data_IF_134915863863
#
_entry.id   IF_134915863863
#
_cell.length_a   1.000
_cell.length_b   1.000
_cell.length_c   1.000
_cell.angle_alpha   90.00
_cell.angle_beta   90.00
_cell.angle_gamma   90.00
#
_symmetry.space_group_name_H-M   'P 1'
#
loop_
_entity.id
_entity.type
_entity.pdbx_description
1 polymer ?
#
# COMPACT_ATOMS: atom_id res chain seq x y z
N UNK A 1 -6.39 -7.29 -8.70
CA UNK A 1 -5.75 -7.88 -8.78
C UNK A 1 -5.35 -8.45 -7.52
N UNK A 2 -4.64 -9.96 -7.18
CA UNK A 2 -3.97 -10.54 -6.23
C UNK A 2 -2.94 -11.64 -7.03
N UNK A 3 -1.70 -11.54 -7.08
CA UNK A 3 -0.79 -12.90 -7.59
C UNK A 3 -0.43 -13.59 -6.86
N UNK A 4 -0.83 -14.49 -6.93
CA UNK A 4 -0.56 -16.00 -6.41
C UNK A 4 1.15 -16.19 -6.70
N UNK A 5 1.91 -15.52 -5.83
CA UNK A 5 3.34 -15.85 -5.79
C UNK A 5 3.92 -17.06 -5.80
N UNK A 6 4.09 -17.61 -7.04
CA UNK A 6 5.55 -19.09 -7.58
C UNK A 6 3.59 -20.03 -6.69
N UNK A 7 2.50 -19.92 -7.00
CA UNK A 7 1.76 -20.85 -6.90
C UNK A 7 1.55 -21.75 -5.68
N UNK A 8 1.82 -21.05 -4.54
CA UNK A 8 1.70 -21.15 -3.02
C UNK A 8 0.20 -21.86 -2.40
N UNK A 9 -0.74 -20.55 -3.14
CA UNK A 9 -2.19 -21.13 -3.32
C UNK A 9 -2.46 -21.75 -4.08
N UNK A 10 -2.88 -23.08 -3.57
CA UNK A 10 -3.45 -24.01 -4.53
C UNK A 10 -5.11 -24.59 -3.62
N UNK A 11 -5.01 -23.69 -2.95
CA UNK A 11 -6.65 -24.02 -2.28
C UNK A 11 -7.82 -23.81 -3.41
N UNK A 12 -8.71 -24.55 -3.50
CA UNK A 12 -10.04 -24.28 -4.47
C UNK A 12 -10.99 -22.72 -3.85
N UNK A 13 -10.53 -22.93 -2.53
CA UNK A 13 -11.04 -21.61 -1.78
C UNK A 13 -10.78 -20.15 -2.01
N UNK A 14 -9.25 -20.13 -2.33
CA UNK A 14 -8.52 -18.92 -2.59
C UNK A 14 -9.15 -18.38 -4.25
N UNK A 15 -9.71 -19.38 -5.31
CA UNK A 15 -9.62 -18.95 -6.51
C UNK A 15 -11.70 -18.67 -6.37
N UNK A 16 -12.34 -19.27 -5.46
CA UNK A 16 -13.44 -18.84 -5.36
C UNK A 16 -13.79 -17.65 -4.68
N UNK A 17 -13.39 -17.32 -3.71
CA UNK A 17 -13.22 -16.07 -2.98
C UNK A 17 -12.88 -15.00 -4.08
N UNK A 18 -11.87 -15.10 -4.62
CA UNK A 18 -11.63 -13.99 -5.66
C UNK A 18 -12.24 -13.86 -6.76
N UNK A 19 -13.49 -14.98 -7.17
CA UNK A 19 -14.85 -14.76 -8.18
C UNK A 19 -15.55 -14.57 -7.36
N UNK A 20 -16.19 -14.16 -6.37
CA UNK A 20 -16.64 -13.41 -5.58
C UNK A 20 -16.64 -12.18 -5.01
N UNK A 21 -15.49 -12.31 -4.77
CA UNK A 21 -14.69 -10.35 -4.85
C UNK A 21 -14.29 -9.77 -5.79
N UNK A 22 -14.53 -10.30 -7.07
CA UNK A 22 -14.13 -9.68 -8.23
C UNK A 22 -12.02 -9.75 -8.55
N UNK A 23 -11.69 -9.73 -7.76
CA UNK A 23 -10.48 -9.52 -7.86
C UNK A 23 -10.12 -10.69 -8.79
N UNK A 24 -8.75 -10.30 -10.12
CA UNK A 24 -8.30 -11.13 -10.88
C UNK A 24 -6.81 -11.47 -10.11
N UNK A 25 -6.86 -12.87 -10.52
CA UNK A 25 -5.87 -13.68 -9.58
C UNK A 25 -4.69 -13.78 -11.46
N UNK A 26 -3.52 -13.38 -10.82
CA UNK A 26 -2.40 -13.50 -11.65
C UNK A 26 -1.17 -14.85 -10.88
N UNK A 27 -1.72 -16.18 -11.95
CA UNK A 27 -0.83 -16.86 -10.85
C UNK A 27 0.22 -17.99 -11.67
N UNK A 28 1.02 -17.88 -10.55
CA UNK A 28 2.94 -18.13 -11.09
C UNK A 28 2.48 -20.07 -10.88
N UNK A 29 3.67 -20.43 -11.54
CA UNK A 29 4.01 -21.78 -11.32
C UNK A 29 5.14 -21.75 -10.37
N UNK A 30 5.33 -23.06 -9.98
CA UNK A 30 6.45 -23.11 -8.55
C UNK A 30 7.81 -22.70 -8.54
N UNK A 31 7.77 -21.82 -9.61
CA UNK A 31 9.49 -21.58 -9.87
C UNK A 31 9.91 -20.29 -9.19
N UNK A 32 10.71 -20.18 -8.60
CA UNK A 32 10.74 -18.96 -7.56
C UNK A 32 12.03 -18.10 -8.81
N UNK A 33 12.40 -17.13 -7.60
CA UNK A 33 14.08 -16.11 -8.17
C UNK A 33 14.91 -16.78 -8.94
N UNK A 34 15.33 -15.96 -9.54
CA UNK A 34 16.96 -16.46 -10.18
C UNK A 34 17.73 -17.27 -8.52
N UNK A 35 18.98 -17.80 -9.12
CA UNK A 35 19.61 -18.15 -7.99
C UNK A 35 19.03 -19.19 -7.02
N UNK A 36 17.56 -18.94 -6.58
CA UNK A 36 16.57 -20.26 -5.73
C UNK A 36 16.57 -21.48 -6.56
N UNK A 37 15.85 -21.71 -7.23
CA UNK A 37 15.02 -22.72 -8.14
C UNK A 37 14.56 -22.72 -9.76
N UNK A 38 16.07 -22.59 -9.70
CA UNK A 38 16.65 -22.56 -11.49
C UNK A 38 15.90 -23.62 -12.03
N UNK A 39 16.54 -25.34 -11.50
CA UNK A 39 15.93 -26.13 -12.29
C UNK A 39 15.15 -26.91 -11.52
N UNK A 40 14.39 -28.00 -12.39
CA UNK A 40 13.15 -28.46 -11.74
C UNK A 40 13.92 -29.70 -12.06
N UNK A 41 13.84 -31.13 -10.59
CA UNK A 41 14.58 -32.07 -11.10
C UNK A 41 13.73 -33.23 -11.72
N UNK A 42 12.68 -33.21 -11.64
CA UNK A 42 12.10 -33.82 -12.75
C UNK A 42 10.40 -32.82 -13.43
N UNK A 43 11.11 -32.56 -14.50
CA UNK A 43 9.86 -32.18 -15.75
C UNK A 43 9.02 -32.59 -16.18
N UNK A 44 9.14 -33.84 -16.29
CA UNK A 44 7.69 -34.81 -16.61
C UNK A 44 6.15 -34.86 -15.28
N UNK A 45 7.18 -34.73 -13.96
CA UNK A 45 6.36 -34.53 -12.47
C UNK A 45 5.97 -33.10 -12.85
N UNK A 46 6.62 -32.20 -12.82
CA UNK A 46 6.55 -31.08 -13.09
C UNK A 46 5.17 -30.38 -14.22
N UNK A 47 5.55 -31.23 -15.39
CA UNK A 47 4.47 -31.14 -16.53
C UNK A 47 3.14 -31.68 -16.14
N UNK A 48 3.18 -32.56 -15.25
CA UNK A 48 1.96 -33.31 -15.11
C UNK A 48 1.12 -32.34 -14.04
N UNK A 49 1.88 -31.92 -12.92
CA UNK A 49 1.03 -31.22 -12.13
C UNK A 49 0.78 -29.73 -12.45
N UNK A 50 1.29 -29.42 -13.34
CA UNK A 50 0.85 -28.34 -14.14
C UNK A 50 -0.40 -28.21 -14.99
N UNK A 51 -0.53 -29.36 -15.61
CA UNK A 51 -1.62 -29.89 -16.38
C UNK A 51 -2.54 -29.98 -15.30
N UNK A 52 -2.55 -30.28 -14.17
CA UNK A 52 -3.83 -30.49 -13.17
C UNK A 52 -3.90 -29.54 -12.76
N UNK A 53 -3.13 -28.27 -12.17
CA UNK A 53 -3.24 -27.16 -11.77
C UNK A 53 -4.72 -26.44 -12.92
N UNK A 54 -3.50 -26.58 -14.21
CA UNK A 54 -3.90 -25.31 -15.42
C UNK A 54 -5.82 -25.94 -15.24
N UNK A 55 -6.20 -27.19 -15.44
CA UNK A 55 -7.35 -28.34 -15.49
C UNK A 55 -7.99 -27.69 -14.34
N UNK A 56 -7.68 -28.13 -13.14
CA UNK A 56 -8.49 -27.49 -11.81
C UNK A 56 -8.89 -25.86 -11.80
N UNK A 57 -7.88 -25.41 -11.94
CA UNK A 57 -8.45 -23.65 -11.97
C UNK A 57 -8.93 -22.94 -13.29
N UNK A 58 -8.77 -23.54 -14.53
CA UNK A 58 -9.37 -22.91 -15.41
C UNK A 58 -10.33 -22.20 -15.58
N UNK A 59 -11.03 -22.86 -14.97
CA UNK A 59 -12.76 -22.16 -14.80
C UNK A 59 -13.43 -21.12 -14.09
N UNK A 60 -12.01 -20.43 -12.86
CA UNK A 60 -12.38 -19.83 -12.13
C UNK A 60 -12.35 -18.83 -13.37
N UNK A 61 -13.32 -17.45 -13.11
CA UNK A 61 -13.40 -16.15 -14.38
C UNK A 61 -12.89 -14.97 -13.55
N UNK A 62 -12.23 -15.02 -12.11
CA UNK A 62 -10.88 -14.23 -11.40
C UNK A 62 -9.69 -14.56 -11.87
N UNK A 63 -9.28 -15.89 -12.74
CA UNK A 63 -7.95 -16.33 -13.29
C UNK A 63 -7.81 -15.35 -14.09
N UNK A 64 -6.88 -14.69 -14.47
CA UNK A 64 -6.27 -13.84 -15.58
C UNK A 64 -4.86 -13.98 -16.58
N UNK A 65 -4.18 -14.78 -15.43
CA UNK A 65 -2.93 -14.58 -15.98
C UNK A 65 -2.27 -15.71 -15.54
N UNK A 66 -1.47 -17.07 -16.49
CA UNK A 66 -0.68 -17.82 -16.16
C UNK A 66 0.74 -17.38 -15.96
N UNK A 67 1.92 -17.47 -15.33
CA UNK A 67 3.17 -17.13 -15.14
C UNK A 67 3.95 -18.47 -14.74
N UNK A 68 4.76 -19.17 -15.83
CA UNK A 68 5.84 -19.94 -15.80
C UNK A 68 6.96 -19.68 -14.13
N UNK A 69 7.06 -18.80 -13.93
CA UNK A 69 8.55 -18.37 -13.22
C UNK A 69 8.30 -16.85 -12.46
N UNK A 70 8.85 -16.79 -11.63
CA UNK A 70 9.62 -15.58 -10.98
C UNK A 70 10.69 -15.18 -10.89
N UNK A 71 10.37 -13.54 -11.54
CA UNK A 71 11.88 -13.20 -12.03
C UNK A 71 12.60 -13.92 -12.55
N UNK A 72 12.05 -14.11 -14.05
CA UNK A 72 13.14 -14.68 -14.88
C UNK A 72 12.38 -15.96 -15.77
N UNK A 73 13.13 -16.45 -16.75
CA UNK A 73 12.38 -17.64 -17.75
C UNK A 73 12.49 -18.94 -17.09
N UNK A 74 11.68 -19.90 -17.18
CA UNK A 74 11.81 -21.70 -16.85
C UNK A 74 13.16 -21.67 -17.87
N UNK A 75 13.37 -22.81 -17.69
CA UNK A 75 14.34 -23.30 -18.72
C UNK A 75 14.13 -23.84 -20.22
N UNK A 76 14.95 -23.17 -21.20
CA UNK A 76 14.88 -23.46 -22.35
C UNK A 76 13.92 -24.67 -22.90
N UNK A 77 13.82 -25.94 -21.98
CA UNK A 77 13.23 -26.95 -22.14
C UNK A 77 11.68 -27.13 -21.72
N UNK A 78 11.91 -26.68 -20.86
CA UNK A 78 10.49 -26.51 -19.99
C UNK A 78 9.57 -24.95 -20.38
N UNK A 79 10.15 -23.75 -20.79
CA UNK A 79 9.01 -22.73 -21.22
C UNK A 79 8.61 -23.27 -22.43
N UNK A 80 9.19 -23.64 -23.40
CA UNK A 80 8.17 -24.34 -24.54
C UNK A 80 6.97 -25.10 -23.98
N UNK A 81 6.90 -25.94 -23.66
CA UNK A 81 6.65 -27.09 -22.77
C UNK A 81 5.13 -26.82 -22.28
N UNK A 82 5.37 -25.48 -21.02
CA UNK A 82 4.18 -24.96 -20.38
C UNK A 82 3.65 -23.75 -21.49
N UNK A 83 3.96 -23.31 -22.40
CA UNK A 83 3.02 -22.19 -22.83
C UNK A 83 2.44 -22.83 -23.75
N UNK A 84 3.02 -24.58 -24.42
CA UNK A 84 2.08 -25.37 -25.06
C UNK A 84 0.89 -25.73 -24.65
N UNK A 85 1.35 -25.82 -23.02
CA UNK A 85 0.07 -26.98 -22.47
C UNK A 85 -0.62 -25.94 -21.79
N UNK A 86 -0.46 -24.47 -21.73
CA UNK A 86 -1.95 -23.64 -21.64
C UNK A 86 -2.65 -23.35 -22.28
N UNK A 87 -1.93 -23.23 -23.48
CA UNK A 87 -2.35 -22.82 -24.73
C UNK A 87 -3.53 -23.85 -25.55
N UNK A 88 -2.70 -25.10 -24.95
CA UNK A 88 -4.05 -26.69 -25.56
C UNK A 88 -4.86 -26.56 -23.96
N UNK A 89 -4.59 -26.95 -23.03
CA UNK A 89 -5.45 -26.64 -22.14
C UNK A 89 -6.33 -25.72 -21.40
N UNK A 90 -6.05 -24.44 -21.61
CA UNK A 90 -6.58 -23.08 -21.45
C UNK A 90 -7.19 -22.57 -22.11
N UNK A 91 -5.95 -21.90 -23.12
CA UNK A 91 -6.08 -21.51 -24.47
C UNK A 91 -6.71 -19.73 -24.51
N UNK A 92 -7.36 -19.47 -23.59
CA UNK A 92 -8.18 -18.27 -22.93
C UNK A 92 -7.65 -16.95 -22.63
N UNK A 93 -6.50 -17.61 -21.15
CA UNK A 93 -5.99 -16.55 -20.31
C UNK A 93 -4.52 -16.40 -20.83
N UNK A 94 -4.27 -15.06 -20.51
CA UNK A 94 -3.15 -14.38 -20.95
C UNK A 94 -1.56 -15.51 -20.35
N UNK A 95 -1.06 -15.89 -21.28
CA UNK A 95 0.35 -16.19 -21.00
C UNK A 95 1.49 -15.07 -20.88
N UNK A 96 2.36 -15.08 -19.49
CA UNK A 96 2.87 -14.10 -19.65
C UNK A 96 4.50 -14.87 -19.45
N UNK A 97 5.37 -15.19 -20.09
CA UNK A 97 6.72 -15.67 -19.51
C UNK A 97 7.62 -15.99 -18.90
N UNK A 98 7.14 -14.80 -17.89
CA UNK A 98 8.10 -14.17 -16.71
C UNK A 98 6.79 -13.05 -15.91
N UNK A 99 7.49 -12.53 -15.03
CA UNK A 99 7.12 -11.65 -14.21
C UNK A 99 7.70 -10.06 -14.09
N UNK A 100 9.08 -10.06 -14.82
CA UNK A 100 10.01 -9.00 -15.39
C UNK A 100 10.26 -8.38 -16.03
N UNK A 101 10.38 -9.14 -17.06
CA UNK A 101 10.99 -8.96 -18.53
C UNK A 101 9.77 -8.72 -19.52
N UNK A 102 9.99 -8.22 -21.06
CA UNK A 102 8.51 -7.96 -21.79
C UNK A 102 8.57 -6.40 -21.77
N UNK A 103 6.83 -6.66 -21.85
CA UNK A 103 6.36 -5.47 -21.81
C UNK A 103 5.91 -4.90 -20.06
N UNK A 104 7.01 -5.70 -19.39
CA UNK A 104 6.16 -5.53 -17.79
C UNK A 104 8.00 -4.96 -17.26
N UNK A 105 7.66 -3.88 -16.37
CA UNK A 105 8.89 -3.04 -15.64
C UNK A 105 9.64 -4.26 -15.04
N UNK A 106 10.96 -4.21 -14.63
CA UNK A 106 11.77 -4.24 -14.13
C UNK A 106 10.95 -4.80 -12.47
N UNK A 107 10.92 -5.69 -11.30
CA UNK A 107 10.25 -5.98 -10.42
C UNK A 107 11.08 -4.60 -8.84
N UNK A 108 10.50 -4.48 -8.16
CA UNK A 108 11.08 -3.62 -7.25
C UNK A 108 10.83 -2.07 -7.56
N UNK A 109 11.75 -1.59 -6.73
CA UNK A 109 12.59 -1.30 -5.29
C UNK A 109 11.76 -1.90 -4.13
N UNK A 110 12.40 -2.59 -3.22
CA UNK A 110 12.16 -3.16 -2.19
C UNK A 110 12.56 -2.69 -0.71
N UNK A 111 13.05 -1.83 -1.19
CA UNK A 111 13.49 -0.57 -0.19
C UNK A 111 13.32 0.17 0.31
N UNK A 112 13.47 1.09 1.76
CA UNK A 112 12.99 2.65 1.58
C UNK A 112 13.41 3.34 0.93
N UNK A 113 12.82 3.92 -0.05
CA UNK A 113 13.25 5.68 -0.40
C UNK A 113 13.01 6.54 0.42
N UNK A 114 14.21 7.14 0.75
CA UNK A 114 13.71 8.67 1.91
C UNK A 114 14.00 9.86 0.99
N UNK A 115 13.69 9.92 -0.11
CA UNK A 115 13.19 10.64 -1.45
C UNK A 115 11.97 10.20 -2.00
N UNK A 116 10.61 10.49 -1.50
CA UNK A 116 9.10 9.51 -2.42
C UNK A 116 9.15 10.34 -3.97
N UNK A 117 9.79 11.16 -3.84
CA UNK A 117 9.69 11.92 -5.32
C UNK A 117 10.53 10.86 -6.74
N UNK A 118 11.20 10.18 -5.76
CA UNK A 118 11.86 9.25 -6.84
C UNK A 118 10.60 7.92 -7.08
N UNK A 119 10.15 7.81 -6.27
CA UNK A 119 8.76 6.79 -6.55
C UNK A 119 7.89 7.41 -8.41
N UNK A 120 7.80 8.74 -8.43
CA UNK A 120 7.04 9.61 -9.48
C UNK A 120 7.81 9.65 -10.24
N UNK A 121 9.51 10.13 -10.28
CA UNK A 121 10.11 10.63 -11.09
C UNK A 121 10.86 9.32 -12.11
N UNK A 122 11.16 7.85 -10.96
CA UNK A 122 12.06 7.13 -11.42
C UNK A 122 11.52 5.72 -12.05
N UNK A 123 10.42 5.32 -11.03
CA UNK A 123 9.57 4.06 -11.08
C UNK A 123 8.44 3.72 -11.40
N UNK A 124 7.84 4.82 -11.55
CA UNK A 124 5.85 5.09 -11.89
C UNK A 124 6.27 4.57 -13.36
N UNK A 125 6.26 3.91 -14.09
CA UNK A 125 5.87 3.15 -15.58
C UNK A 125 5.80 1.94 -15.91
N UNK A 126 4.60 1.27 -17.14
CA UNK A 126 4.48 -0.22 -17.15
C UNK A 126 3.81 -0.78 -16.16
N UNK A 127 3.64 -2.33 -16.02
CA UNK A 127 3.10 -2.66 -14.98
C UNK A 127 4.20 -3.18 -14.43
N UNK A 128 3.98 -2.77 -13.12
CA UNK A 128 4.97 -3.52 -11.90
C UNK A 128 4.03 -4.93 -11.19
N UNK A 129 5.19 -5.87 -10.76
CA UNK A 129 4.44 -7.21 -10.52
C UNK A 129 4.93 -7.36 -9.38
N UNK A 130 5.77 -6.53 -8.76
CA UNK A 130 6.28 -6.21 -7.36
C UNK A 130 6.85 -4.66 -7.42
N UNK A 131 6.47 -4.35 -6.11
CA UNK A 131 6.98 -2.91 -5.46
C UNK A 131 6.83 -2.79 -4.05
N UNK A 132 7.61 -2.20 -3.35
CA UNK A 132 7.52 -2.60 -2.19
C UNK A 132 8.25 -1.67 -1.41
N UNK A 133 8.51 -2.05 0.22
CA UNK A 133 9.05 -1.01 1.30
C UNK A 133 9.01 -2.06 2.21
N UNK A 134 10.11 -2.42 2.67
CA UNK A 134 9.90 -2.96 4.77
C UNK A 134 9.30 -2.04 5.24
N UNK A 135 8.49 -2.60 6.53
CA UNK A 135 7.02 -2.09 6.98
C UNK A 135 7.26 -2.52 8.33
N UNK A 136 7.28 -1.83 10.00
CA UNK A 136 7.11 -1.90 11.00
C UNK A 136 5.79 -2.23 11.63
N UNK A 137 5.64 -3.14 12.33
CA UNK A 137 4.48 -3.31 13.03
C UNK A 137 3.97 -2.17 14.03
N UNK A 138 2.83 -2.40 14.47
CA UNK A 138 1.71 -1.38 15.98
C UNK A 138 3.48 -1.91 16.93
N UNK A 139 3.29 -1.32 17.79
CA UNK A 139 3.90 -1.67 19.16
C UNK A 139 3.01 -3.02 19.62
N UNK A 140 1.95 -2.34 19.71
CA UNK A 140 0.93 -4.16 20.26
C UNK A 140 1.21 -5.10 19.70
N UNK A 141 1.20 -5.13 18.01
CA UNK A 141 1.90 -6.35 17.58
C UNK A 141 3.62 -6.77 17.52
N UNK A 142 4.18 -5.81 18.07
CA UNK A 142 5.69 -5.57 18.21
C UNK A 142 5.98 -6.91 19.57
N UNK A 143 4.97 -6.07 20.86
CA UNK A 143 4.94 -6.90 21.99
C UNK A 143 4.31 -7.95 22.10
N UNK A 144 3.78 -9.06 20.88
CA UNK A 144 3.53 -10.26 20.98
C UNK A 144 4.24 -11.15 20.91
N UNK A 145 5.84 -11.01 19.86
CA UNK A 145 6.53 -11.68 19.62
C UNK A 145 8.06 -11.38 19.71
N UNK A 146 8.46 -9.95 20.70
CA UNK A 146 9.17 -9.35 20.70
C UNK A 146 9.63 -9.73 22.47
N UNK A 147 10.22 -10.56 23.02
CA UNK A 147 10.17 -10.56 24.47
C UNK A 147 10.40 -8.98 25.52
N UNK A 148 10.23 -9.36 26.84
CA UNK A 148 9.56 -8.12 27.40
C UNK A 148 11.18 -7.07 27.32
N UNK A 149 12.13 -7.96 27.36
CA UNK A 149 14.00 -7.93 27.74
C UNK A 149 14.45 -7.06 26.37
N UNK A 150 13.58 -7.80 25.35
CA UNK A 150 14.22 -7.32 24.28
C UNK A 150 13.53 -6.24 23.32
N UNK A 151 12.94 -5.40 23.93
CA UNK A 151 11.74 -4.84 23.69
C UNK A 151 12.44 -3.17 23.13
N UNK A 152 13.24 -2.78 23.84
CA UNK A 152 14.05 -1.54 23.80
C UNK A 152 15.19 -1.49 24.71
N UNK A 153 16.43 -1.15 24.24
CA UNK A 153 16.50 -0.71 22.92
C UNK A 153 16.98 -1.68 22.01
N UNK A 154 16.27 -1.58 20.60
CA UNK A 154 16.33 -2.50 19.71
C UNK A 154 17.88 -3.46 19.71
N UNK A 155 17.31 -5.05 19.64
CA UNK A 155 18.11 -6.16 19.98
C UNK A 155 18.67 -6.72 18.87
N UNK A 156 19.38 -8.01 19.12
CA UNK A 156 19.37 -8.84 17.79
C UNK A 156 18.11 -9.66 17.78
N UNK A 157 16.98 -9.10 18.60
CA UNK A 157 15.99 -10.49 18.39
C UNK A 157 15.06 -9.92 17.46
N UNK A 158 15.00 -8.48 17.08
CA UNK A 158 14.49 -7.44 15.92
C UNK A 158 15.40 -8.16 14.97
N UNK A 159 16.23 -8.28 14.72
CA UNK A 159 17.30 -8.44 13.17
C UNK A 159 16.62 -9.97 13.04
N UNK A 160 16.55 -10.65 14.08
CA UNK A 160 15.79 -12.17 13.71
C UNK A 160 14.38 -11.89 12.89
N UNK A 161 13.92 -10.77 13.50
CA UNK A 161 12.32 -10.71 12.66
C UNK A 161 12.48 -10.24 11.42
N UNK A 162 13.87 -9.50 11.19
CA UNK A 162 13.53 -8.42 9.67
C UNK A 162 14.79 -9.51 8.59
N UNK A 163 13.85 -9.90 8.18
CA UNK A 163 14.99 -10.92 7.05
C UNK A 163 15.38 -10.34 6.09
N UNK A 164 15.29 -9.12 5.37
CA UNK A 164 15.76 -8.35 4.45
C UNK A 164 16.52 -7.23 4.57
N UNK A 165 16.96 -6.83 6.42
CA UNK A 165 17.78 -5.74 6.81
C UNK A 165 17.03 -4.77 6.80
N UNK A 166 15.60 -4.06 6.49
CA UNK A 166 15.42 -3.13 6.50
C UNK A 166 14.84 -2.04 7.91
N UNK A 167 15.37 -3.22 8.43
CA UNK A 167 15.30 -1.94 10.05
C UNK A 167 16.47 -1.11 10.23
N UNK A 168 17.36 -1.05 9.82
CA UNK A 168 18.85 0.05 9.93
C UNK A 168 18.06 0.95 8.75
N UNK A 169 17.62 0.73 7.58
CA UNK A 169 17.18 1.78 7.10
C UNK A 169 15.96 2.80 7.75
N UNK A 170 15.24 2.11 8.42
CA UNK A 170 13.94 2.52 9.05
C UNK A 170 14.77 3.56 10.22
N UNK A 171 15.27 2.64 11.04
CA UNK A 171 15.82 3.68 12.19
C UNK A 171 16.94 4.78 11.75
N UNK A 172 17.52 4.96 10.71
CA UNK A 172 17.90 6.11 10.16
C UNK A 172 17.01 7.17 9.66
N UNK A 173 15.59 6.50 9.04
CA UNK A 173 14.84 7.39 8.48
C UNK A 173 14.18 7.86 9.62
N UNK A 174 13.57 7.34 10.98
CA UNK A 174 12.88 7.86 12.23
C UNK A 174 14.31 8.69 12.77
N UNK A 175 15.13 8.71 12.99
CA UNK A 175 16.43 9.69 13.28
C UNK A 175 16.02 10.69 12.53
N UNK A 176 16.16 11.08 11.18
CA UNK A 176 16.28 11.86 10.04
C UNK A 176 15.17 12.73 9.93
N UNK A 177 14.04 11.90 10.05
CA UNK A 177 12.82 13.01 9.77
C UNK A 177 12.07 13.03 11.01
N UNK A 178 12.13 12.47 12.70
CA UNK A 178 11.86 12.24 13.80
C UNK A 178 12.48 12.98 14.86
N UNK A 179 13.50 12.59 14.37
CA UNK A 179 14.79 12.45 15.61
C UNK A 179 14.45 11.33 16.57
N UNK A 180 15.74 11.20 16.70
CA UNK A 180 15.64 9.62 17.85
C UNK A 180 14.65 9.25 18.72
N UNK A 181 14.16 7.60 18.81
CA UNK A 181 12.97 7.16 19.30
C UNK A 181 13.71 6.92 20.81
N UNK A 182 12.67 7.17 21.43
CA UNK A 182 13.40 6.82 23.19
C UNK A 182 12.51 6.24 24.08
N UNK A 183 11.62 4.76 23.02
CA UNK A 183 11.17 4.03 23.47
C UNK A 183 10.43 2.87 22.21
N UNK A 184 9.95 1.62 22.71
CA UNK A 184 8.90 0.89 21.24
C UNK A 184 7.98 1.68 20.89
N UNK A 185 7.40 2.31 21.94
CA UNK A 185 6.09 2.79 21.59
C UNK A 185 6.60 3.93 20.57
N UNK A 186 7.51 4.81 20.79
CA UNK A 186 7.92 6.26 20.36
C UNK A 186 8.93 5.51 18.76
N UNK A 187 9.33 4.80 18.91
CA UNK A 187 9.89 4.38 17.59
C UNK A 187 8.17 3.91 17.05
N UNK A 188 7.64 3.01 17.06
CA UNK A 188 7.01 2.21 16.24
C UNK A 188 5.60 3.44 16.14
N UNK A 189 5.57 4.66 16.67
CA UNK A 189 4.82 5.62 16.56
C UNK A 189 4.99 6.45 15.04
N UNK A 190 6.50 6.90 15.09
CA UNK A 190 7.11 7.36 14.20
C UNK A 190 7.08 6.59 12.91
N UNK A 191 7.66 4.83 13.13
CA UNK A 191 7.55 4.41 11.90
C UNK A 191 6.17 4.37 10.98
N UNK A 192 5.11 4.67 12.46
CA UNK A 192 4.04 4.54 11.14
C UNK A 192 3.29 5.42 10.59
N UNK A 193 4.27 6.66 10.52
CA UNK A 193 3.88 7.74 9.62
C UNK A 193 4.65 7.51 8.25
N UNK A 194 6.27 6.97 8.49
CA UNK A 194 7.09 6.63 6.93
C UNK A 194 5.74 5.27 6.25
N UNK A 195 5.86 4.31 7.64
CA UNK A 195 5.07 3.60 6.61
C UNK A 195 3.41 3.89 5.85
N UNK A 196 2.64 5.09 6.32
CA UNK A 196 1.76 5.38 5.82
C UNK A 196 2.56 6.15 4.49
N UNK A 197 3.24 7.46 4.32
CA UNK A 197 3.86 7.84 3.80
C UNK A 197 4.25 7.49 2.60
N UNK A 198 5.43 6.10 2.49
CA UNK A 198 5.94 5.60 1.97
C UNK A 198 4.79 4.74 0.84
N UNK A 199 4.26 4.32 1.40
CA UNK A 199 2.72 3.02 0.97
C UNK A 199 2.07 3.66 -0.14
N UNK A 200 2.04 5.11 0.36
CA UNK A 200 0.82 5.94 -0.51
C UNK A 200 1.07 6.77 -1.59
N UNK A 201 2.52 6.84 -1.45
CA UNK A 201 3.55 7.71 -2.52
C UNK A 201 3.45 6.38 -3.38
N UNK A 202 3.97 5.56 -2.91
CA UNK A 202 4.29 4.15 -4.36
C UNK A 202 3.28 4.29 -5.01
N UNK A 203 1.56 4.24 -4.47
CA UNK A 203 0.43 3.91 -5.11
C UNK A 203 0.22 5.14 -6.44
N UNK A 204 0.37 6.48 -5.15
CA UNK A 204 -0.05 7.85 -6.13
C UNK A 204 1.09 8.05 -7.30
N UNK A 205 2.35 7.08 -7.18
CA UNK A 205 2.92 7.74 -8.35
C UNK A 205 2.28 6.87 -9.50
N UNK A 206 2.03 5.73 -9.35
CA UNK A 206 1.27 5.48 -10.55
C UNK A 206 0.25 5.66 -10.83
N UNK A 207 -0.88 6.26 -10.34
CA UNK A 207 -2.24 6.54 -10.41
C UNK A 207 -2.04 8.31 -11.06
N UNK A 208 -0.61 8.75 -10.92
CA UNK A 208 -0.39 10.13 -11.25
C UNK A 208 -0.39 10.08 -12.81
N UNK A 209 0.00 8.75 -13.43
CA UNK A 209 0.58 8.48 -14.71
C UNK A 209 -0.59 7.75 -15.85
N UNK A 210 -1.54 7.08 -15.00
CA UNK A 210 -2.85 6.32 -15.29
C UNK A 210 -3.34 6.54 -16.35
N UNK A 211 -2.18 5.06 -17.24
CA UNK A 211 -2.94 4.98 -18.72
C UNK A 211 -1.71 5.83 -19.68
N UNK A 212 -1.06 6.42 -18.88
CA UNK A 212 -0.24 7.32 -20.50
C UNK A 212 0.89 6.48 -20.34
N UNK A 213 2.04 6.66 -18.87
CA UNK A 213 3.39 5.59 -19.13
C UNK A 213 2.87 4.43 -18.04
N UNK A 214 1.55 4.25 -17.52
CA UNK A 214 1.18 3.17 -16.54
C UNK A 214 0.74 2.34 -16.04
N UNK A 215 0.26 1.22 -16.12
CA UNK A 215 -0.73 0.13 -16.55
C UNK A 215 -1.44 -0.46 -15.06
N UNK A 216 -0.81 -0.25 -13.94
CA UNK A 216 -0.67 -1.15 -12.92
C UNK A 216 0.41 -1.34 -11.85
N UNK A 217 0.20 -1.74 -10.71
CA UNK A 217 1.04 -2.03 -9.71
C UNK A 217 0.65 -2.93 -8.49
N UNK A 218 1.28 -3.82 -8.47
CA UNK A 218 0.80 -5.38 -7.38
C UNK A 218 2.24 -5.03 -6.65
N UNK A 219 1.63 -4.48 -4.74
CA UNK A 219 2.72 -4.45 -3.93
C UNK A 219 2.99 -5.91 -3.36
N UNK A 220 4.20 -5.71 -3.19
CA UNK A 220 5.55 -6.95 -2.56
C UNK A 220 5.65 -6.44 -0.97
N UNK A 221 4.99 -7.02 -0.31
CA UNK A 221 3.54 -7.85 -0.29
C UNK A 221 2.51 -7.41 0.44
N UNK A 222 1.33 -8.32 0.97
CA UNK A 222 -0.06 -7.92 1.34
C UNK A 222 0.82 -8.03 3.03
N UNK A 223 1.05 -9.46 3.62
CA UNK A 223 0.92 -9.96 4.73
C UNK A 223 2.25 -11.02 4.78
N UNK A 224 2.74 -10.75 5.55
CA UNK A 224 3.91 -12.13 6.32
C UNK A 224 3.07 -13.74 7.09
N UNK A 225 3.90 -14.63 6.05
CA UNK A 225 3.50 -15.72 6.76
C UNK A 225 3.84 -16.25 8.57
N UNK A 226 4.75 -14.89 9.10
CA UNK A 226 5.22 -15.49 10.28
C UNK A 226 5.39 -14.09 11.21
N UNK A 227 5.41 -13.63 12.36
CA UNK A 227 6.12 -12.49 12.71
C UNK A 227 7.22 -11.82 12.19
N UNK A 228 7.22 -10.73 11.46
CA UNK A 228 8.45 -10.21 11.02
C UNK A 228 8.08 -8.63 10.97
N UNK A 229 9.36 -7.92 10.21
CA UNK A 229 9.33 -6.48 10.20
C UNK A 229 9.66 -6.75 8.29
N UNK A 230 9.38 -7.21 7.52
CA UNK A 230 8.76 -7.05 6.17
C UNK A 230 8.10 -6.57 5.39
N UNK A 231 8.03 -6.64 4.26
CA UNK A 231 7.02 -6.22 3.22
C UNK A 231 5.19 -6.31 3.40
N UNK A 232 4.77 -5.31 4.32
CA UNK A 232 3.72 -5.69 4.77
C UNK A 232 2.56 -4.57 4.92
N UNK A 233 0.88 -4.73 4.44
CA UNK A 233 0.38 -3.77 4.81
C UNK A 233 -0.42 -3.92 6.16
N UNK A 234 -0.42 -4.94 6.65
CA UNK A 234 -1.21 -5.42 7.97
C UNK A 234 -0.12 -7.18 8.55
N UNK A 235 -0.19 -7.13 9.79
CA UNK A 235 1.07 -7.62 10.57
C UNK A 235 0.88 -9.10 10.18
N UNK A 236 1.41 -9.96 10.69
CA UNK A 236 1.03 -11.74 10.78
C UNK A 236 -0.27 -11.98 11.77
N UNK A 237 -0.89 -11.20 12.75
CA UNK A 237 -1.80 -11.58 13.64
C UNK A 237 -2.69 -10.24 13.08
N UNK A 238 -2.97 -9.84 11.88
CA UNK A 238 -4.05 -9.34 11.09
C UNK A 238 -4.42 -8.05 11.43
N UNK A 239 -3.02 -7.49 12.30
CA UNK A 239 -3.68 -5.92 12.52
C UNK A 239 -2.90 -4.79 11.62
N UNK A 240 -3.79 -3.87 10.96
CA UNK A 240 -3.31 -2.97 10.44
C UNK A 240 -2.58 -1.77 10.44
N UNK A 241 -1.42 -1.63 10.03
CA UNK A 241 -0.67 -0.17 10.16
C UNK A 241 -0.36 0.45 9.47
N UNK A 242 0.44 2.03 9.24
CA UNK A 242 0.40 2.85 8.50
C UNK A 242 -0.06 2.16 6.79
N UNK A 243 1.12 1.22 6.96
CA UNK A 243 1.15 1.12 5.02
C UNK A 243 -0.37 1.02 4.69
N UNK A 244 -0.90 -0.22 5.16
CA UNK A 244 -2.84 -0.08 4.92
C UNK A 244 -3.04 1.23 4.54
N UNK A 245 -3.11 1.90 5.92
CA UNK A 245 -3.95 3.24 5.78
C UNK A 245 -3.18 4.09 4.53
N UNK A 246 -2.38 3.68 4.41
CA UNK A 246 -1.53 4.75 2.91
C UNK A 246 -1.99 3.92 1.52
N UNK A 247 -1.97 3.09 1.42
CA UNK A 247 -2.63 1.86 -0.08
C UNK A 247 -3.83 2.32 0.39
N UNK A 248 -4.78 1.88 1.37
CA UNK A 248 -6.26 2.73 1.65
C UNK A 248 -6.49 3.67 0.59
N UNK A 249 -5.60 5.12 1.07
CA UNK A 249 -5.96 6.41 0.66
C UNK A 249 -5.32 6.37 -0.95
N UNK A 250 -4.54 6.04 -1.33
CA UNK A 250 -3.92 5.99 -2.37
C UNK A 250 -5.33 5.25 -3.40
N UNK A 251 -5.63 4.12 -3.26
CA UNK A 251 -6.76 3.45 -3.75
C UNK A 251 -7.89 4.02 -3.78
N UNK A 252 -8.61 5.46 -3.30
CA UNK A 252 -9.95 5.69 -3.58
C UNK A 252 -10.10 5.87 -4.65
N UNK A 253 -11.47 5.52 -5.13
CA UNK A 253 -12.21 5.69 -6.43
C UNK A 253 -11.78 7.11 -7.20
N UNK A 254 -11.94 8.12 -6.45
CA UNK A 254 -12.15 9.66 -6.68
C UNK A 254 -11.06 9.76 -5.22
N UNK A 255 -9.74 10.14 -6.35
CA UNK A 255 -8.39 10.75 -5.06
C UNK A 255 -8.11 11.59 -5.55
N UNK A 256 -7.75 12.70 -4.80
CA UNK A 256 -7.39 13.98 -4.98
C UNK A 256 -5.69 14.22 -4.66
N UNK A 257 -4.66 13.68 -4.83
CA UNK A 257 -2.97 14.02 -4.52
C UNK A 257 -2.66 14.87 -5.06
N UNK A 258 -1.12 14.86 -4.70
CA UNK A 258 -0.62 16.17 -5.13
C UNK A 258 1.22 15.20 -5.23
N UNK A 259 1.40 15.62 -6.18
CA UNK A 259 2.88 14.96 -6.60
C UNK A 259 3.68 15.84 -5.46
N UNK A 260 5.06 14.91 -5.24
CA UNK A 260 6.30 15.73 -4.09
C UNK A 260 7.23 16.44 -4.56
N UNK A 261 7.30 16.05 -6.09
CA UNK A 261 8.37 16.93 -6.55
C UNK A 261 8.37 18.11 -7.44
N UNK A 262 6.93 18.16 -7.91
CA UNK A 262 6.55 19.59 -7.91
C UNK A 262 5.08 20.66 -8.02
N UNK A 263 4.45 20.06 -6.87
CA UNK A 263 3.46 20.68 -6.26
C UNK A 263 2.00 20.54 -6.89
N UNK A 264 2.12 19.29 -8.20
CA UNK A 264 0.89 19.60 -9.21
C UNK A 264 0.07 18.81 -8.21
N UNK A 265 -1.38 19.08 -8.18
CA UNK A 265 -2.13 18.38 -7.70
C UNK A 265 -2.85 17.95 -8.86
N UNK A 266 -3.28 16.43 -8.29
CA UNK A 266 -4.58 15.60 -9.81
C UNK A 266 -5.59 15.10 -9.21
N UNK A 267 -6.69 14.93 -9.52
CA UNK A 267 -7.74 14.04 -9.14
C UNK A 267 -8.09 12.66 -10.01
N UNK A 268 -7.37 11.86 -9.20
CA UNK A 268 -7.53 10.60 -9.96
C UNK A 268 -8.93 9.82 -10.06
N UNK A 269 -9.45 9.58 -11.14
CA UNK A 269 -10.94 8.99 -11.55
C UNK A 269 -10.60 8.07 -11.78
N UNK A 270 -11.23 6.10 -11.20
CA UNK A 270 -11.22 5.07 -11.72
C UNK A 270 -12.31 4.62 -11.93
N UNK A 271 -13.34 5.54 -11.67
CA UNK A 271 -14.79 5.22 -12.12
C UNK A 271 -15.05 5.40 -13.65
N UNK A 272 -16.42 4.45 -14.09
CA UNK A 272 -16.04 4.80 -15.42
C UNK A 272 -16.87 5.85 -15.94
N UNK A 273 -17.34 6.60 -15.28
CA UNK A 273 -18.13 8.25 -15.53
C UNK A 273 -16.99 9.15 -15.29
N UNK A 274 -17.47 10.26 -16.66
CA UNK A 274 -17.09 11.45 -16.32
C UNK A 274 -17.80 12.22 -14.92
N UNK A 275 -17.20 13.29 -14.28
CA UNK A 275 -18.07 13.82 -13.14
C UNK A 275 -17.98 15.56 -13.75
N UNK A 276 -18.63 15.58 -13.64
CA UNK A 276 -19.05 17.59 -13.76
C UNK A 276 -19.14 18.40 -12.35
N UNK A 277 -18.72 19.46 -12.37
CA UNK A 277 -18.34 20.47 -11.34
C UNK A 277 -17.52 20.04 -9.76
N UNK A 278 -16.44 19.54 -10.36
CA UNK A 278 -15.63 19.35 -9.50
C UNK A 278 -15.08 20.25 -8.60
N UNK A 279 -14.95 20.34 -7.70
CA UNK A 279 -14.13 22.10 -6.86
C UNK A 279 -12.95 21.07 -5.80
N UNK A 280 -11.61 21.77 -6.27
CA UNK A 280 -10.37 21.09 -5.51
C UNK A 280 -10.51 22.09 -4.13
N UNK A 281 -9.88 21.70 -3.17
CA UNK A 281 -9.56 22.63 -2.26
C UNK A 281 -8.10 21.96 -1.55
N UNK A 282 -7.28 23.03 -1.88
CA UNK A 282 -5.82 23.05 -0.90
C UNK A 282 -5.68 23.82 0.41
N UNK A 283 -5.97 23.71 1.59
CA UNK A 283 -5.61 24.05 2.67
C UNK A 283 -4.28 24.23 3.55
N UNK A 284 -3.28 24.82 4.08
CA UNK A 284 -2.18 24.91 4.35
C UNK A 284 -2.28 25.27 6.13
N UNK A 285 -1.83 24.31 6.73
CA UNK A 285 -1.62 24.64 8.57
C UNK A 285 -0.32 24.32 8.73
N UNK A 286 -0.41 24.90 10.02
CA UNK A 286 0.73 25.09 11.00
C UNK A 286 0.72 23.75 11.64
N UNK A 287 1.37 22.70 12.11
CA UNK A 287 1.17 21.83 13.04
C UNK A 287 0.30 22.26 13.89
N UNK A 288 0.58 22.89 14.78
CA UNK A 288 -0.72 23.21 16.02
C UNK A 288 -2.21 23.12 15.17
N UNK A 289 -2.30 23.47 13.68
CA UNK A 289 -3.44 23.32 13.40
C UNK A 289 -3.74 25.12 13.11
N UNK A 290 -3.12 26.01 13.15
CA UNK A 290 -3.28 27.75 12.55
C UNK A 290 -2.88 27.54 11.19
N UNK A 291 -4.09 27.82 10.40
CA UNK A 291 -4.27 27.84 8.87
C UNK A 291 -3.38 29.08 8.16
N UNK A 292 -2.48 28.70 7.41
CA UNK A 292 -1.25 29.65 6.63
C UNK A 292 -2.02 30.03 5.56
N UNK A 293 -3.05 29.36 4.64
CA UNK A 293 -3.35 29.68 3.37
C UNK A 293 -4.24 28.95 2.86
N UNK A 294 -5.06 29.49 1.51
CA UNK A 294 -5.97 28.23 0.96
C UNK A 294 -6.36 29.02 -0.38
N UNK A 295 -6.26 27.59 -1.44
CA UNK A 295 -6.20 27.86 -2.88
C UNK A 295 -7.39 26.74 -2.81
N UNK A 296 -8.35 26.95 -3.56
CA UNK A 296 -9.43 26.70 -4.60
C UNK A 296 -9.62 26.44 -6.20
N UNK A 297 -9.98 25.45 -7.05
CA UNK A 297 -10.16 25.84 -8.09
C UNK A 297 -11.48 24.69 -8.23
N UNK A 298 -11.98 25.32 -9.44
CA UNK A 298 -13.12 24.61 -10.45
C UNK A 298 -13.06 24.04 -11.37
N UNK A 299 -13.26 22.62 -11.65
CA UNK A 299 -13.12 21.17 -12.27
C UNK A 299 -14.68 21.50 -12.97
N UNK A 300 -14.76 21.99 -14.32
CA UNK A 300 -15.62 21.76 -15.04
C UNK A 300 -16.27 20.04 -15.34
N UNK A 301 -15.19 19.34 -15.59
CA UNK A 301 -15.26 18.13 -15.68
C UNK A 301 -13.99 17.46 -15.05
N UNK A 302 -14.14 16.13 -14.60
CA UNK A 302 -13.26 15.20 -14.01
C UNK A 302 -13.26 13.97 -14.74
N UNK A 303 -12.63 13.85 -15.91
CA UNK A 303 -12.42 12.87 -17.03
C UNK A 303 -13.00 11.48 -16.08
N UNK A 304 -13.53 10.24 -17.08
CA UNK A 304 -13.95 8.65 -16.85
C UNK A 304 -12.39 8.32 -16.92
N UNK A 305 -12.16 7.54 -16.15
CA UNK A 305 -10.64 6.54 -16.04
C UNK A 305 -9.80 7.65 -16.34
N UNK A 306 -9.10 8.26 -15.72
CA UNK A 306 -8.32 9.28 -16.28
C UNK A 306 -7.99 9.80 -14.47
N UNK A 307 -6.73 10.32 -15.11
CA UNK A 307 -5.98 11.85 -14.06
C UNK A 307 -6.62 12.83 -14.83
N UNK A 308 -7.09 14.09 -13.93
CA UNK A 308 -7.25 15.59 -14.89
C UNK A 308 -6.27 15.95 -13.48
N UNK A 309 -5.42 17.07 -14.33
CA UNK A 309 -5.36 18.03 -13.59
C UNK A 309 -5.68 19.38 -12.63
N UNK A 310 -5.47 19.79 -11.44
CA UNK A 310 -6.44 20.81 -11.07
C UNK A 310 -5.17 21.79 -10.84
N UNK A 311 -4.66 21.84 -10.06
CA UNK A 311 -3.60 23.10 -9.83
C UNK A 311 -2.42 22.76 -9.43
N UNK A 312 -1.29 24.03 -9.44
CA UNK A 312 -0.41 23.78 -8.74
C UNK A 312 0.02 24.33 -7.17
N UNK A 313 0.26 23.54 -5.93
CA UNK A 313 -0.37 24.01 -4.93
C UNK A 313 1.17 24.97 -4.52
N UNK A 314 0.28 26.23 -4.09
CA UNK A 314 1.57 27.36 -3.43
C UNK A 314 1.62 26.78 -1.92
N UNK A 315 2.92 25.96 -2.31
CA UNK A 315 3.32 25.89 -0.64
C UNK A 315 4.15 26.77 -0.08
N UNK A 316 3.39 26.85 1.15
CA UNK A 316 4.44 27.55 2.46
C UNK A 316 6.09 28.05 1.99
N UNK A 317 6.54 29.11 1.70
CA UNK A 317 7.83 29.29 1.76
C UNK A 317 8.36 29.49 3.11
N UNK A 318 9.82 29.01 3.46
CA UNK A 318 10.12 29.53 4.86
C UNK A 318 9.70 28.97 6.32
N UNK A 319 9.46 28.03 5.91
CA UNK A 319 8.56 27.10 6.79
C UNK A 319 9.01 25.68 7.40
N UNK A 320 9.44 25.77 8.61
CA UNK A 320 10.52 24.31 9.45
C UNK A 320 9.34 23.33 8.67
N UNK A 321 7.95 23.32 9.66
CA UNK A 321 6.85 21.94 8.73
C UNK A 321 5.78 22.42 8.64
N UNK A 322 4.80 22.16 8.03
CA UNK A 322 3.48 22.14 7.77
C UNK A 322 2.77 21.14 7.05
N UNK A 323 1.41 21.19 7.00
CA UNK A 323 0.63 20.27 6.41
C UNK A 323 -0.24 20.91 5.78
N UNK A 324 -0.28 20.15 4.30
CA UNK A 324 -1.06 20.27 3.18
C UNK A 324 -2.43 19.24 3.08
N UNK A 325 -3.54 20.08 3.27
CA UNK A 325 -4.81 19.13 3.21
C UNK A 325 -5.22 19.59 2.10
N UNK A 326 -5.87 18.16 1.06
CA UNK A 326 -6.35 18.27 -0.19
C UNK A 326 -7.75 17.74 0.09
N UNK A 327 -8.63 18.69 -0.30
CA UNK A 327 -10.54 18.31 -0.49
C UNK A 327 -11.12 18.25 -1.57
N UNK A 328 -11.27 16.99 -2.03
CA UNK A 328 -12.31 16.62 -3.45
C UNK A 328 -13.80 16.57 -3.48
N UNK A 329 -14.55 18.00 -4.00
CA UNK A 329 -16.05 18.07 -3.62
C UNK A 329 -16.63 17.16 -5.38
N UNK A 330 -17.61 16.71 -5.33
CA UNK A 330 -18.52 16.35 -6.20
C UNK A 330 -19.98 17.16 -6.12
N UNK A 331 -20.36 17.37 -7.03
CA UNK A 331 -22.28 17.73 -6.60
C UNK A 331 -22.01 18.18 -4.78
N UNK A 332 -21.26 18.92 -4.51
CA UNK A 332 -21.17 19.72 -3.36
C UNK A 332 -21.04 18.75 -2.04
N UNK A 333 -21.05 17.21 -1.94
CA UNK A 333 -20.70 16.44 -1.32
C UNK A 333 -18.65 15.95 -1.25
N UNK A 334 -17.91 16.02 -0.15
CA UNK A 334 -16.84 16.02 -0.02
C UNK A 334 -16.44 14.25 -0.11
N UNK A 335 -15.91 13.87 -1.22
CA UNK A 335 -15.78 12.89 -1.76
C UNK A 335 -14.22 11.92 -1.67
N UNK A 336 -13.52 12.60 -1.44
CA UNK A 336 -11.91 12.83 -0.96
C UNK A 336 -11.55 13.78 -0.29
N UNK A 337 -10.61 13.37 0.89
CA UNK A 337 -9.77 13.81 1.75
C UNK A 337 -8.27 13.07 2.06
N UNK A 338 -6.93 14.11 1.33
CA UNK A 338 -5.79 13.50 1.51
C UNK A 338 -4.92 14.58 2.10
N UNK A 339 -4.36 14.40 2.96
CA UNK A 339 -2.80 15.15 4.04
C UNK A 339 -1.81 14.63 3.78
N UNK A 340 -1.22 15.86 3.56
CA UNK A 340 0.44 15.85 3.51
C UNK A 340 1.39 16.35 4.39
N UNK A 341 2.46 15.80 5.47
CA UNK A 341 3.41 16.33 6.01
C UNK A 341 4.60 17.46 4.95
N UNK A 342 4.41 18.41 5.14
CA UNK A 342 5.67 18.98 4.39
C UNK A 342 6.64 19.86 5.26
N UNK A 343 7.69 19.64 4.83
CA UNK A 343 9.09 20.69 5.84
C UNK A 343 10.59 20.31 4.24
N UNK A 344 11.11 21.75 4.37
CA UNK A 344 12.07 21.85 3.65
C UNK A 344 13.09 20.71 4.34
N UNK A 345 13.38 19.98 3.20
CA UNK A 345 14.70 18.69 4.00
C UNK A 345 14.16 17.95 4.65
N UNK A 346 12.79 17.83 4.96
CA UNK A 346 12.44 16.74 5.51
C UNK A 346 12.28 16.56 6.82
N UNK A 347 12.76 17.57 7.66
CA UNK A 347 12.62 17.44 9.30
C UNK A 347 11.27 17.87 9.59
N UNK A 348 10.74 16.66 10.26
CA UNK A 348 9.38 16.94 10.96
C UNK A 348 9.41 16.73 12.64
N UNK A 349 10.65 16.74 13.28
CA UNK A 349 10.93 16.70 14.82
C UNK A 349 10.14 17.75 14.89
N UNK A 350 9.81 19.11 14.81
CA UNK A 350 9.05 19.96 15.11
C UNK A 350 7.54 19.22 15.81
N UNK A 351 7.14 18.31 15.04
CA UNK A 351 5.95 17.28 15.60
C UNK A 351 6.26 16.58 17.22
N UNK A 352 7.43 16.51 17.50
CA UNK A 352 7.43 15.94 18.94
C UNK A 352 7.28 17.54 20.07
N UNK A 353 7.01 18.40 19.78
CA UNK A 353 6.54 19.32 20.57
C UNK A 353 5.25 20.01 20.79
N UNK A 354 4.11 19.02 20.17
CA UNK A 354 2.85 19.14 19.93
C UNK A 354 2.43 19.02 21.11
N UNK A 355 1.58 19.56 21.83
CA UNK A 355 0.81 18.92 23.27
C UNK A 355 0.14 17.95 22.72
N UNK A 356 0.08 16.84 23.43
CA UNK A 356 -0.55 15.18 23.41
C UNK A 356 -2.18 16.19 23.89
N UNK A 357 -3.01 14.98 22.65
CA UNK A 357 -4.82 15.55 22.34
C UNK A 357 -5.14 14.41 22.76
N UNK A 358 -6.25 14.76 23.81
CA UNK A 358 -7.34 13.64 23.77
C UNK A 358 -8.27 13.99 23.50
N UNK A 359 -8.83 12.70 22.49
CA UNK A 359 -10.02 12.90 21.04
C UNK A 359 -11.08 12.54 22.55
N UNK A 360 -12.43 12.69 22.49
CA UNK A 360 -13.73 12.51 22.90
C UNK A 360 -14.21 11.51 21.73
N UNK A 361 -14.67 10.55 22.01
CA UNK A 361 -15.43 9.71 21.03
C UNK A 361 -16.54 9.23 22.21
N UNK A 362 -17.65 9.17 20.93
CA UNK A 362 -18.85 8.78 21.74
C UNK A 362 -19.76 7.97 20.33
N UNK A 363 -20.54 6.83 21.10
CA UNK A 363 -21.70 6.20 19.67
C UNK A 363 -22.54 6.68 19.92
N UNK A 364 -22.62 7.26 18.52
CA UNK A 364 -24.26 8.23 17.65
C UNK A 364 -24.84 6.75 17.16
N UNK A 365 -24.54 5.51 16.93
CA UNK A 365 -25.64 4.36 16.34
C UNK A 365 -24.81 3.27 16.19
N UNK A 366 -25.48 1.98 16.27
CA UNK A 366 -25.07 0.69 16.08
C UNK A 366 -26.49 0.02 15.48
N UNK A 367 -26.24 -0.49 14.53
CA UNK A 367 -27.17 -1.25 13.37
C UNK A 367 -26.28 -2.89 13.25
N UNK A 368 -27.27 -3.64 13.14
CA UNK A 368 -26.62 -4.99 13.02
C UNK A 368 -27.84 -5.39 11.63
N UNK A 369 -27.33 -6.13 11.23
CA UNK A 369 -28.04 -6.46 9.97
C UNK A 369 -28.05 -8.67 10.08
N UNK A 370 -27.39 -8.90 11.13
CA UNK A 370 -27.56 -10.12 11.58
C UNK A 370 -26.59 -11.04 10.60
N UNK A 371 -25.53 -10.34 9.82
CA UNK A 371 -24.34 -10.84 9.55
C UNK A 371 -22.98 -9.59 10.05
N UNK A 372 -23.15 -9.00 10.16
CA UNK A 372 -22.12 -7.40 10.26
C UNK A 372 -23.00 -6.27 11.46
N UNK A 373 -22.29 -5.54 12.28
CA UNK A 373 -22.56 -5.07 13.02
C UNK A 373 -21.88 -3.74 12.75
N UNK A 374 -22.61 -2.92 12.52
CA UNK A 374 -22.20 -1.34 11.72
C UNK A 374 -22.51 -0.69 12.91
N UNK A 375 -21.27 0.26 13.77
CA UNK A 375 -21.23 0.85 15.01
C UNK A 375 -20.64 2.28 14.80
N UNK A 376 -21.30 3.57 14.24
CA UNK A 376 -20.70 5.07 13.93
C UNK A 376 -20.46 5.63 15.48
N UNK A 377 -19.32 6.33 15.80
CA UNK A 377 -19.41 6.83 16.55
C UNK A 377 -18.55 8.71 15.81
N UNK A 378 -19.03 9.20 16.91
CA UNK A 378 -18.38 11.06 16.94
C UNK A 378 -17.60 11.38 17.05
N UNK A 379 -16.51 11.70 16.96
CA UNK A 379 -14.79 11.80 17.29
C UNK A 379 -15.10 13.44 17.39
N UNK A 380 -14.86 13.58 18.40
CA UNK A 380 -14.35 15.12 18.94
C UNK A 380 -12.61 15.50 18.96
N UNK A 381 -12.39 16.54 19.00
CA UNK A 381 -10.93 17.12 19.47
C UNK A 381 -11.15 18.49 20.17
N UNK A 382 -11.39 18.07 21.19
CA UNK A 382 -11.64 19.46 22.24
C UNK A 382 -10.61 20.64 22.42
N UNK A 383 -9.45 20.05 21.98
CA UNK A 383 -8.15 20.99 21.88
C UNK A 383 -7.78 22.08 20.72
N UNK A 384 -7.00 22.77 20.90
CA UNK A 384 -6.70 23.60 19.78
C UNK A 384 -5.63 23.38 18.87
N UNK A 385 -5.01 21.88 19.36
CA UNK A 385 -3.42 21.16 19.08
C UNK A 385 -4.08 19.63 17.81
N UNK A 386 -3.73 19.73 16.24
CA UNK A 386 -4.45 18.95 15.71
C UNK A 386 -3.62 17.58 15.78
N UNK A 387 -5.14 16.45 16.08
CA UNK A 387 -4.50 15.32 16.27
C UNK A 387 -4.31 14.79 15.11
N UNK A 388 -3.01 14.18 14.67
CA UNK A 388 -2.52 13.53 13.55
C UNK A 388 -2.66 12.15 13.52
N UNK A 389 -2.97 11.34 12.40
CA UNK A 389 -2.71 9.66 12.11
C UNK A 389 -3.86 8.81 13.33
N UNK A 390 -5.05 9.65 13.37
CA UNK A 390 -5.78 8.80 14.39
C UNK A 390 -6.27 7.35 13.78
N UNK A 391 -6.11 6.64 14.38
CA UNK A 391 -6.12 5.26 14.23
C UNK A 391 -7.58 4.82 15.25
N UNK A 392 -8.78 4.14 14.66
CA UNK A 392 -9.63 3.38 15.34
C UNK A 392 -9.10 1.85 15.85
N UNK A 393 -9.00 1.14 16.58
CA UNK A 393 -8.83 0.19 17.09
C UNK A 393 -10.42 -0.43 17.69
N UNK A 394 -10.59 -1.61 17.20
CA UNK A 394 -12.11 -2.37 17.79
C UNK A 394 -11.75 -3.84 18.37
N UNK A 395 -11.97 -3.78 19.52
CA UNK A 395 -11.52 -4.42 20.71
C UNK A 395 -12.39 -5.48 20.82
N UNK A 396 -12.47 -7.06 20.91
CA UNK A 396 -13.05 -7.83 21.98
C UNK A 396 -13.12 -7.06 23.21
N UNK A 397 -14.50 -7.24 23.94
CA UNK A 397 -14.34 -6.30 25.25
C UNK A 397 -13.82 -7.86 26.18
N UNK A 398 -14.03 -9.21 26.03
CA UNK A 398 -13.76 -9.59 27.10
C UNK A 398 -12.27 -10.20 26.90
N UNK A 399 -11.40 -10.29 25.49
CA UNK A 399 -10.16 -11.15 25.17
C UNK A 399 -9.41 -9.98 25.10
N UNK A 400 -9.46 -8.35 24.51
CA UNK A 400 -8.83 -7.69 24.06
C UNK A 400 -8.20 -8.08 22.56
N UNK A 401 -8.58 -8.29 22.01
CA UNK A 401 -7.98 -8.97 20.91
C UNK A 401 -8.92 -7.93 19.55
N UNK A 402 -8.26 -8.14 18.74
CA UNK A 402 -8.78 -7.31 17.35
C UNK A 402 -9.59 -7.82 16.83
N UNK A 403 -10.80 -7.27 16.32
CA UNK A 403 -12.08 -8.06 15.62
C UNK A 403 -11.93 -7.80 14.34
#
# INVERSE_FOLDING_TARGET
MVRNWTGESTEELFYTLCDEYGLLVWNDFWLSTEGYNQNVNDEELFMANARETVRRFRNHPSLAVWCPRNEGYATPTLEPRLAALIAREDGTRFYSPNSRYMNLRTSGPWHYLADESEYFLRHAFGFSTELGTPSVPTAESMRKFIPEADRWPISDTWYYHDLHFGLPEYCGAVDALYGKAESLDDFCRKVQLINYDSHRAMLEAWNSRMWNSTSGVLLWMSHPAWPSLEWQTYSWDFETHGSFYGCRKACESLHVQMNPHDGQVLVVNTIRDALTHGRVIATYYTPAGKRLGRQRVVLEEIAANAVTPAMSAALPENRDCYMVRLELYVGGRRVSVNDYLRSPGRDFTALNRLAQVRLRARRVARQDDGRATTVRFEVSNPSATTALAVKFNVRDGRTGEAI
#
